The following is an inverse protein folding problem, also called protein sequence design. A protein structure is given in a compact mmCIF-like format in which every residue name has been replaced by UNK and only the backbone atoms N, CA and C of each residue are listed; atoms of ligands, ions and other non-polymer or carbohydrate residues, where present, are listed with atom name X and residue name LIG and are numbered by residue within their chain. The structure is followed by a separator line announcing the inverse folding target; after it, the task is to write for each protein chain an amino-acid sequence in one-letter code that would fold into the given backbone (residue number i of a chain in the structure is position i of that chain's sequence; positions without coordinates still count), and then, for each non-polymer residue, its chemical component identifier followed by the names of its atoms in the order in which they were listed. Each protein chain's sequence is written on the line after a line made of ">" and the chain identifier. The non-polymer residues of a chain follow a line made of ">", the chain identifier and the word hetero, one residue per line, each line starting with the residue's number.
data_IF_261542890330
#
_entry.id   IF_261542890330
#
_cell.length_a   1.000
_cell.length_b   1.000
_cell.length_c   1.000
_cell.angle_alpha   90.00
_cell.angle_beta   90.00
_cell.angle_gamma   90.00
#
_symmetry.space_group_name_H-M   'P 1'
#
loop_
_entity.id
_entity.type
_entity.pdbx_description
1 polymer ?
#
# COMPACT_ATOMS: atom_id res chain seq x y z
N UNK A 1 -13.58 -6.50 -23.61
CA UNK A 1 -11.86 -6.04 -22.83
C UNK A 1 -12.15 -5.99 -21.11
N UNK A 2 -11.49 -6.67 -20.55
CA UNK A 2 -11.49 -6.51 -19.31
C UNK A 2 -10.70 -4.95 -19.14
N UNK A 3 -11.19 -3.81 -17.70
CA UNK A 3 -11.14 -2.94 -17.59
C UNK A 3 -9.80 -2.78 -16.75
N UNK A 4 -8.89 -1.93 -16.64
CA UNK A 4 -7.76 -1.99 -15.98
C UNK A 4 -7.32 -0.70 -15.48
N UNK A 5 -7.16 -0.26 -14.51
CA UNK A 5 -7.13 1.02 -13.83
C UNK A 5 -6.81 1.20 -12.70
N UNK A 6 -6.76 2.38 -11.96
CA UNK A 6 -5.70 2.99 -10.84
C UNK A 6 -6.81 3.54 -9.95
N UNK A 7 -7.11 3.39 -8.61
CA UNK A 7 -7.39 4.24 -7.54
C UNK A 7 -7.17 4.41 -6.67
N UNK A 8 -7.00 6.12 -6.07
CA UNK A 8 -6.87 6.06 -4.97
C UNK A 8 -8.07 6.74 -4.19
N UNK A 9 -7.80 6.71 -3.17
CA UNK A 9 -8.71 6.94 -1.88
C UNK A 9 -7.99 7.99 -1.12
N UNK A 10 -9.13 9.12 -1.02
CA UNK A 10 -8.57 10.23 0.36
C UNK A 10 -9.98 10.67 1.28
N UNK A 11 -9.70 11.38 2.17
CA UNK A 11 -10.62 12.14 2.77
C UNK A 11 -10.09 13.31 2.97
N UNK A 12 -11.26 14.23 3.36
CA UNK A 12 -10.47 15.55 3.89
C UNK A 12 -9.50 16.50 2.17
N UNK A 13 -9.45 15.87 1.28
CA UNK A 13 -8.71 16.57 0.30
C UNK A 13 -8.55 17.34 -0.03
N UNK A 14 -10.16 18.28 -0.43
CA UNK A 14 -10.63 19.64 -0.37
C UNK A 14 -9.51 20.93 0.51
N UNK A 15 -8.82 21.23 0.26
CA UNK A 15 -8.09 22.12 1.18
C UNK A 15 -6.97 21.73 2.06
N UNK A 16 -6.73 20.46 2.00
CA UNK A 16 -5.39 20.17 2.14
C UNK A 16 -3.96 20.05 1.11
N UNK A 17 -3.29 20.91 1.09
CA UNK A 17 -2.28 20.84 0.22
C UNK A 17 -1.46 20.15 0.25
N UNK A 18 -0.96 19.57 1.42
CA UNK A 18 -0.30 18.42 1.73
C UNK A 18 -0.77 17.09 0.88
N UNK A 19 -2.05 17.18 0.75
CA UNK A 19 -2.41 15.26 0.52
C UNK A 19 -3.02 15.80 -1.05
N UNK A 20 -3.19 16.86 -1.52
CA UNK A 20 -3.15 17.02 -3.21
C UNK A 20 -1.65 16.88 -3.51
N UNK A 21 -0.82 17.67 -3.15
CA UNK A 21 0.68 17.47 -3.39
C UNK A 21 0.99 16.09 -3.35
N UNK A 22 0.77 15.51 -2.49
CA UNK A 22 1.04 13.84 -2.50
C UNK A 22 0.40 12.73 -3.72
N UNK A 23 -0.72 13.34 -3.60
CA UNK A 23 -1.91 12.47 -4.67
C UNK A 23 -0.95 13.27 -6.26
N UNK A 24 -0.52 14.44 -5.99
CA UNK A 24 -0.20 14.66 -7.66
C UNK A 24 0.99 14.03 -8.22
N UNK A 25 1.76 14.05 -7.03
CA UNK A 25 3.31 13.32 -7.19
C UNK A 25 2.69 11.88 -7.57
N UNK A 26 2.12 11.18 -6.98
CA UNK A 26 1.72 9.52 -7.21
C UNK A 26 1.31 9.44 -8.31
N UNK A 27 0.40 10.01 -9.09
CA UNK A 27 -0.42 10.33 -10.56
C UNK A 27 0.68 10.63 -11.56
N UNK A 28 1.45 11.58 -11.30
CA UNK A 28 2.52 12.20 -12.30
C UNK A 28 3.54 10.90 -12.51
N UNK A 29 4.22 10.19 -10.96
CA UNK A 29 4.55 9.06 -11.28
C UNK A 29 4.73 7.92 -11.67
N UNK A 30 2.72 7.67 -11.88
CA UNK A 30 2.17 6.57 -12.28
C UNK A 30 2.32 6.50 -14.15
N UNK A 31 1.66 7.55 -14.11
CA UNK A 31 1.56 8.23 -15.78
C UNK A 31 3.26 8.12 -16.46
N UNK A 32 4.17 8.36 -15.98
CA UNK A 32 5.45 8.15 -16.07
C UNK A 32 6.22 6.83 -17.12
N UNK A 33 5.20 5.60 -16.62
CA UNK A 33 5.79 4.22 -16.79
C UNK A 33 4.38 3.49 -17.39
N UNK A 34 2.67 4.24 -17.07
CA UNK A 34 2.06 3.63 -17.57
C UNK A 34 1.26 4.80 -17.99
N UNK A 35 1.22 5.41 -19.20
CA UNK A 35 0.87 6.91 -19.52
C UNK A 35 -0.91 5.96 -20.34
N UNK A 36 -1.12 7.42 -20.02
CA UNK A 36 -2.86 7.07 -20.28
C UNK A 36 -3.68 5.93 -19.51
N UNK A 37 -3.36 5.49 -18.60
CA UNK A 37 -3.80 4.36 -17.90
C UNK A 37 -5.04 5.10 -17.09
N UNK A 38 -6.27 4.60 -16.95
CA UNK A 38 -7.41 5.06 -16.05
C UNK A 38 -6.82 5.54 -15.05
N UNK A 39 -7.22 6.36 -14.57
CA UNK A 39 -7.15 6.78 -13.03
C UNK A 39 -8.14 7.20 -12.27
N UNK A 40 -9.30 6.95 -11.16
CA UNK A 40 -10.13 7.35 -10.35
C UNK A 40 -9.84 7.65 -9.31
N UNK A 41 -9.64 9.02 -9.00
CA UNK A 41 -9.75 9.38 -7.38
C UNK A 41 -10.89 9.55 -6.91
N UNK A 42 -11.26 9.29 -5.82
CA UNK A 42 -11.82 9.20 -4.84
C UNK A 42 -12.04 9.89 -3.20
N UNK A 43 -12.72 11.22 -3.51
CA UNK A 43 -12.46 11.63 -1.96
C UNK A 43 -13.94 11.14 -1.15
N UNK A 44 -13.49 10.21 0.06
CA UNK A 44 -14.58 9.68 0.95
C UNK A 44 -14.97 10.71 1.92
N UNK A 45 -16.08 10.27 2.20
CA UNK A 45 -16.93 11.46 2.83
C UNK A 45 -16.21 12.07 4.42
N UNK A 46 -16.38 13.46 4.72
CA UNK A 46 -16.00 13.87 6.17
C UNK A 46 -16.42 12.99 6.70
N UNK A 47 -15.07 12.58 8.02
CA UNK A 47 -14.85 11.85 9.39
C UNK A 47 -15.04 10.49 8.64
N UNK A 48 -14.33 9.96 7.94
CA UNK A 48 -14.16 8.88 7.05
C UNK A 48 -12.70 8.64 7.56
N UNK A 49 -12.19 7.77 8.35
CA UNK A 49 -11.02 6.84 8.47
C UNK A 49 -10.44 6.32 7.65
N UNK A 50 -8.80 5.49 8.30
CA UNK A 50 -8.40 4.84 7.16
C UNK A 50 -9.15 3.17 7.17
N UNK A 51 -10.17 2.98 7.74
CA UNK A 51 -10.56 1.84 7.93
C UNK A 51 -11.57 2.15 6.72
N UNK A 52 -12.37 3.21 6.52
CA UNK A 52 -12.88 3.27 4.76
C UNK A 52 -12.30 2.36 4.16
N UNK A 53 -11.18 2.37 3.71
CA UNK A 53 -10.26 1.90 2.51
C UNK A 53 -10.77 0.87 2.24
N UNK A 54 -11.56 -0.19 2.98
CA UNK A 54 -12.16 -1.52 2.32
C UNK A 54 -13.24 -0.93 1.51
N UNK A 55 -14.05 -0.23 1.45
CA UNK A 55 -14.76 -0.05 0.01
C UNK A 55 -13.92 0.31 -1.21
N UNK A 56 -12.63 0.07 -1.38
CA UNK A 56 -12.14 0.66 -2.64
C UNK A 56 -12.89 -0.55 -3.85
N UNK A 57 -13.17 -1.41 -3.66
CA UNK A 57 -13.91 -2.64 -4.24
C UNK A 57 -14.83 -1.85 -5.24
N UNK A 58 -15.83 -1.56 -3.86
CA UNK A 58 -16.69 -1.35 -4.79
C UNK A 58 -16.67 0.18 -5.39
N UNK A 59 -15.83 0.79 -4.99
CA UNK A 59 -15.53 2.21 -5.45
C UNK A 59 -14.82 1.94 -6.85
N UNK A 60 -13.90 1.04 -7.40
CA UNK A 60 -13.50 0.80 -8.36
C UNK A 60 -14.26 0.84 -9.31
N UNK A 61 -14.43 1.78 -10.55
CA UNK A 61 -14.84 0.90 -11.70
C UNK A 61 -14.44 0.32 -12.71
N UNK A 62 -13.40 0.00 -12.58
CA UNK A 62 -12.26 -1.02 -13.19
C UNK A 62 -12.39 -2.71 -13.15
N UNK A 63 -12.30 -3.69 -13.66
CA UNK A 63 -12.60 -5.25 -13.56
C UNK A 63 -11.10 -5.76 -13.13
N UNK A 64 -10.06 -4.83 -13.11
CA UNK A 64 -8.74 -4.87 -12.67
C UNK A 64 -8.20 -3.66 -12.15
N UNK A 65 -7.96 -3.73 -10.95
CA UNK A 65 -7.75 -2.36 -10.27
C UNK A 65 -6.09 -2.78 -9.63
N UNK A 66 -5.47 -1.46 -9.36
CA UNK A 66 -4.56 -1.31 -8.74
C UNK A 66 -4.99 -0.12 -7.65
N UNK A 67 -4.94 -0.08 -6.37
CA UNK A 67 -4.95 0.76 -5.57
C UNK A 67 -3.62 1.03 -5.09
N UNK A 68 -3.57 2.46 -5.07
CA UNK A 68 -2.35 2.75 -4.59
C UNK A 68 -2.45 4.48 -3.16
N UNK A 69 -1.82 3.50 -2.25
CA UNK A 69 -1.96 5.25 -1.37
C UNK A 69 -1.30 6.11 -2.01
N UNK A 70 -1.59 7.45 -1.65
CA UNK A 70 -1.69 8.84 -2.33
C UNK A 70 -0.46 9.21 -1.98
N UNK A 71 0.44 8.63 -0.66
CA UNK A 71 2.05 8.95 -0.47
C UNK A 71 3.00 7.97 -1.25
N UNK A 72 2.51 7.17 -2.38
CA UNK A 72 3.17 6.46 -3.24
C UNK A 72 3.72 6.91 -4.78
N UNK A 73 5.03 6.71 -5.10
CA UNK A 73 5.32 6.95 -6.05
C UNK A 73 6.25 5.75 -6.76
N UNK A 74 5.42 5.92 -7.81
CA UNK A 74 5.83 4.86 -9.14
C UNK A 74 7.01 4.75 -9.50
N UNK A 75 7.89 3.80 -9.46
CA UNK A 75 9.37 3.84 -10.04
C UNK A 75 9.39 3.02 -10.94
N UNK A 76 8.81 2.23 -11.33
CA UNK A 76 8.79 1.51 -12.78
C UNK A 76 7.35 1.12 -13.03
N UNK A 77 7.69 -0.11 -14.49
CA UNK A 77 6.07 -0.62 -14.88
C UNK A 77 5.85 -1.66 -13.76
N UNK A 78 4.64 -1.83 -13.64
CA UNK A 78 3.50 -2.23 -12.68
C UNK A 78 2.65 -3.71 -13.32
N UNK A 79 3.29 -3.86 -14.76
CA UNK A 79 2.53 -4.96 -15.42
C UNK A 79 1.95 -6.44 -14.40
N UNK A 80 3.27 -6.75 -14.25
CA UNK A 80 3.43 -8.24 -13.33
C UNK A 80 2.70 -7.90 -11.96
N UNK A 81 2.06 -6.87 -11.41
CA UNK A 81 1.35 -7.04 -10.60
C UNK A 81 -0.10 -7.64 -10.59
N UNK A 82 -0.46 -6.49 -12.14
CA UNK A 82 -1.48 -7.03 -12.53
C UNK A 82 -1.85 -8.12 -13.14
N UNK A 83 -0.72 -8.72 -13.73
CA UNK A 83 -0.82 -10.28 -14.58
C UNK A 83 -1.26 -11.25 -13.14
N UNK A 84 -0.54 -10.98 -12.02
CA UNK A 84 -0.85 -11.59 -10.64
C UNK A 84 -2.31 -11.54 -10.11
N UNK A 85 -2.74 -10.21 -9.71
CA UNK A 85 -4.27 -10.20 -9.65
C UNK A 85 -4.93 -10.99 -10.46
N UNK A 86 -4.84 -11.19 -11.52
CA UNK A 86 -5.72 -11.24 -12.89
C UNK A 86 -5.46 -12.74 -12.51
N UNK A 87 -4.06 -13.78 -12.49
CA UNK A 87 -4.70 -14.89 -11.51
C UNK A 87 -4.62 -15.50 -10.56
N UNK A 88 -4.40 -15.09 -9.30
CA UNK A 88 -4.41 -15.36 -7.94
C UNK A 88 -5.69 -14.44 -6.76
N UNK A 89 -6.39 -13.39 -8.07
CA UNK A 89 -7.50 -12.60 -7.32
C UNK A 89 -6.99 -11.24 -6.57
N UNK A 90 -5.95 -11.30 -5.84
CA UNK A 90 -4.90 -10.99 -5.07
C UNK A 90 -3.66 -10.66 -5.60
N UNK A 91 -3.06 -9.50 -5.68
CA UNK A 91 -1.17 -9.59 -5.28
C UNK A 91 -1.05 -8.59 -4.46
N UNK A 92 -0.26 -8.37 -3.60
CA UNK A 92 0.04 -7.39 -2.36
C UNK A 92 1.27 -7.75 -1.53
N UNK A 93 2.43 -6.94 -0.98
CA UNK A 93 2.67 -7.28 0.14
C UNK A 93 2.62 -7.28 1.07
N UNK A 94 3.53 -8.31 1.91
CA UNK A 94 3.53 -8.49 3.22
C UNK A 94 3.75 -7.36 4.40
N UNK A 95 3.78 -6.94 5.29
CA UNK A 95 3.68 -5.89 6.16
C UNK A 95 5.44 -5.87 6.04
N UNK A 96 6.33 -5.18 6.58
CA UNK A 96 7.62 -5.13 6.97
C UNK A 96 7.43 -5.37 8.70
N UNK A 97 6.55 -5.70 9.40
CA UNK A 97 6.22 -6.11 10.28
C UNK A 97 5.16 -7.52 10.11
N UNK A 98 5.67 -8.77 9.57
CA UNK A 98 4.93 -9.95 8.89
C UNK A 98 4.02 -10.27 9.63
N UNK A 99 3.85 -9.62 11.28
CA UNK A 99 3.13 -10.31 12.09
C UNK A 99 1.99 -9.98 12.94
N UNK A 100 0.73 -10.12 12.03
CA UNK A 100 -0.62 -9.77 12.75
C UNK A 100 -0.74 -9.54 14.35
N UNK A 101 -0.40 -10.73 14.47
CA UNK A 101 -0.29 -10.48 16.44
C UNK A 101 -0.03 -9.26 16.88
N UNK A 102 1.07 -8.49 16.39
CA UNK A 102 1.28 -7.04 17.16
C UNK A 102 -0.36 -6.56 17.45
N UNK A 103 -1.05 -6.61 16.67
CA UNK A 103 -2.63 -6.17 17.10
C UNK A 103 -3.51 -6.85 18.42
N UNK A 104 -2.66 -6.87 19.14
CA UNK A 104 -2.62 -7.74 20.58
C UNK A 104 -4.34 -7.60 20.85
N UNK A 105 -5.42 -6.85 20.29
CA UNK A 105 -6.72 -6.74 20.61
C UNK A 105 -7.74 -7.62 19.59
N UNK A 106 -6.74 -7.30 18.19
CA UNK A 106 -7.85 -8.01 16.81
C UNK A 106 -6.89 -9.32 16.79
N UNK A 107 -5.89 -9.70 16.66
CA UNK A 107 -5.51 -10.83 16.14
C UNK A 107 -4.56 -11.44 17.17
N UNK A 108 -4.37 -12.97 17.01
CA UNK A 108 -3.88 -14.19 17.86
C UNK A 108 -3.16 -15.02 16.97
N UNK A 109 -2.33 -16.03 17.19
CA UNK A 109 -1.37 -16.69 16.33
C UNK A 109 -0.58 -16.44 16.04
N UNK A 110 -0.02 -17.47 14.77
CA UNK A 110 0.70 -17.02 13.86
C UNK A 110 0.24 -16.28 12.40
N UNK A 111 -0.60 -15.30 12.54
CA UNK A 111 -1.15 -14.36 11.19
C UNK A 111 -0.14 -13.54 10.51
N UNK A 112 0.15 -13.98 8.89
CA UNK A 112 0.60 -12.62 8.28
C UNK A 112 -0.02 -11.45 8.09
N UNK A 113 0.46 -10.36 8.13
CA UNK A 113 0.16 -8.83 8.15
C UNK A 113 0.57 -8.72 6.60
N UNK A 114 0.09 -7.69 5.97
CA UNK A 114 0.41 -7.34 4.76
C UNK A 114 -0.29 -6.13 4.54
N UNK A 115 0.85 -5.14 4.03
CA UNK A 115 0.57 -3.44 3.73
C UNK A 115 -0.56 -3.33 2.80
N UNK A 116 -1.28 -2.80 3.00
CA UNK A 116 -2.94 -2.41 2.11
C UNK A 116 -2.43 -0.94 1.24
N UNK A 117 -1.25 -0.38 1.34
CA UNK A 117 -0.75 0.96 0.21
C UNK A 117 -0.84 0.46 -0.86
N UNK A 118 -0.46 -0.50 -1.61
CA UNK A 118 -0.19 -0.93 -2.85
C UNK A 118 -0.84 -2.64 -2.75
N UNK A 119 -2.23 -2.39 -3.53
CA UNK A 119 -2.86 -3.71 -3.81
C UNK A 119 -3.25 -4.02 -5.17
N UNK A 120 -3.44 -5.15 -5.78
CA UNK A 120 -3.67 -5.55 -7.19
C UNK A 120 -4.65 -6.18 -6.71
N UNK A 121 -5.73 -5.91 -7.44
CA UNK A 121 -7.40 -7.09 -7.11
C UNK A 121 -7.83 -7.09 -8.43
N UNK A 122 -8.81 -8.06 -8.67
CA UNK A 122 -9.72 -7.94 -9.77
C UNK A 122 -11.48 -8.05 -9.08
N UNK A 123 -12.90 -8.54 -9.96
CA UNK A 123 -13.56 -7.94 -9.37
C UNK A 123 -14.04 -9.66 -9.33
N UNK A 124 -13.80 -10.81 -9.01
CA UNK A 124 -14.08 -11.81 -8.72
C UNK A 124 -14.90 -12.50 -7.87
N UNK A 125 -15.28 -13.25 -7.38
CA UNK A 125 -16.29 -13.38 -5.69
C UNK A 125 -15.49 -13.61 -4.74
N UNK A 126 -13.99 -14.16 -5.52
CA UNK A 126 -13.12 -14.40 -4.10
C UNK A 126 -12.53 -12.84 -3.80
N UNK A 127 -12.28 -12.31 -4.58
CA UNK A 127 -11.87 -10.81 -4.18
C UNK A 127 -13.11 -9.90 -3.41
N UNK A 128 -14.33 -10.27 -3.82
CA UNK A 128 -15.96 -9.32 -3.25
C UNK A 128 -15.43 -10.17 -1.75
N UNK A 129 -15.74 -11.45 -1.31
CA UNK A 129 -15.52 -11.85 -0.94
C UNK A 129 -14.49 -11.82 0.38
N UNK A 130 -13.58 -11.36 0.09
CA UNK A 130 -12.04 -10.59 0.93
C UNK A 130 -12.29 -9.30 1.39
N UNK A 131 -12.81 -8.58 0.13
CA UNK A 131 -13.29 -7.19 0.45
C UNK A 131 -14.34 -6.81 1.68
N UNK A 132 -15.50 -7.81 1.59
CA UNK A 132 -16.99 -7.47 2.27
C UNK A 132 -16.46 -7.95 3.87
N UNK A 133 -15.45 -9.10 4.14
CA UNK A 133 -15.15 -9.85 5.14
C UNK A 133 -13.82 -8.40 5.81
N UNK A 134 -13.04 -7.95 4.80
CA UNK A 134 -12.45 -6.65 5.69
C UNK A 134 -13.22 -5.26 6.28
N UNK A 135 -14.08 -5.26 5.62
CA UNK A 135 -15.10 -3.87 5.90
C UNK A 135 -15.62 -4.22 7.44
N UNK A 136 -16.40 -5.35 7.21
CA UNK A 136 -16.56 -6.07 8.31
C UNK A 136 -16.30 -6.09 9.66
N UNK A 137 -14.79 -6.37 9.30
CA UNK A 137 -13.92 -6.72 10.45
C UNK A 137 -13.37 -5.22 11.13
N UNK A 138 -13.12 -4.24 9.62
CA UNK A 138 -12.96 -3.07 10.10
C UNK A 138 -13.88 -2.07 11.61
N UNK A 139 -14.94 -3.08 11.22
CA UNK A 139 -16.38 -2.48 12.38
C UNK A 139 -16.31 -3.33 13.57
N UNK A 140 -15.86 -4.37 13.49
CA UNK A 140 -16.15 -5.42 15.03
C UNK A 140 -15.06 -5.58 15.57
N UNK A 141 -13.30 -5.54 15.14
CA UNK A 141 -11.92 -5.66 16.08
C UNK A 141 -11.62 -4.26 16.35
N UNK A 142 -11.23 -4.31 17.63
CA UNK A 142 -10.23 -3.64 18.01
C UNK A 142 -8.62 -3.41 17.52
N UNK A 143 -8.58 -2.62 15.84
CA UNK A 143 -7.21 -3.00 15.58
C UNK A 143 -6.21 -1.50 16.12
N UNK A 144 -6.16 -1.12 17.39
CA UNK A 144 -5.17 -0.32 17.84
C UNK A 144 -4.46 -1.48 18.01
N UNK A 145 -3.24 -0.23 17.68
CA UNK A 145 -1.52 -1.13 17.74
C UNK A 145 -0.50 -0.17 19.12
N UNK A 146 -0.21 -0.83 19.61
CA UNK A 146 0.28 -0.31 21.09
C UNK A 146 2.00 -0.61 20.07
N UNK A 147 3.18 0.74 20.22
CA UNK A 147 4.29 0.50 19.33
C UNK A 147 4.75 1.22 20.62
N UNK A 148 6.88 1.02 20.29
CA UNK A 148 7.80 1.72 21.00
C UNK A 148 8.32 3.07 20.14
N UNK A 149 8.19 4.20 20.77
CA UNK A 149 8.82 5.02 20.16
C UNK A 149 9.30 6.34 21.17
N UNK A 150 10.93 6.18 20.54
CA UNK A 150 11.64 7.13 21.40
C UNK A 150 11.85 6.50 22.81
N UNK A 151 11.38 4.89 23.45
CA UNK A 151 11.80 4.51 24.32
C UNK A 151 10.34 4.55 25.70
N UNK A 152 9.03 5.48 24.69
CA UNK A 152 7.93 5.37 25.59
C UNK A 152 6.88 4.55 24.52
N UNK A 153 5.84 4.07 25.14
CA UNK A 153 4.69 3.30 24.78
C UNK A 153 3.60 4.31 24.02
N UNK A 154 3.37 3.95 23.15
CA UNK A 154 2.62 4.82 22.33
C UNK A 154 0.99 3.87 21.30
N UNK A 155 0.43 4.19 20.99
CA UNK A 155 -1.08 3.73 20.79
C UNK A 155 -1.82 4.37 19.22
N UNK A 156 -1.52 3.72 17.93
CA UNK A 156 -1.89 4.14 17.10
C UNK A 156 -3.79 3.46 17.00
N UNK A 157 -4.12 4.82 17.37
CA UNK A 157 -6.01 4.31 17.32
C UNK A 157 -6.29 3.18 16.42
N UNK A 158 -6.43 3.26 15.11
CA UNK A 158 -6.73 2.56 14.68
C UNK A 158 -5.97 2.17 12.86
N UNK A 159 -5.84 0.94 12.37
CA UNK A 159 -5.40 0.75 11.60
C UNK A 159 -6.12 -0.64 10.38
N UNK A 160 -6.26 -0.08 9.15
CA UNK A 160 -6.86 -1.00 8.53
C UNK A 160 -5.93 -2.31 7.89
N UNK A 161 -4.80 -3.11 8.00
CA UNK A 161 -4.07 -3.80 8.09
C UNK A 161 -4.51 -4.90 8.97
N UNK A 162 -4.96 -4.80 10.17
CA UNK A 162 -5.64 -5.50 11.11
C UNK A 162 -7.08 -6.07 10.49
N UNK A 163 -7.43 -5.78 10.31
CA UNK A 163 -8.90 -6.00 9.24
C UNK A 163 -8.55 -6.82 8.44
N UNK A 164 -8.03 -6.78 7.11
CA UNK A 164 -7.02 -7.15 6.18
C UNK A 164 -6.68 -8.47 6.58
N UNK A 165 -5.57 -8.56 7.16
CA UNK A 165 -5.20 -9.88 7.82
C UNK A 165 -5.95 -10.69 8.18
N UNK A 166 -6.84 -10.38 8.93
CA UNK A 166 -7.75 -11.45 9.47
C UNK A 166 -9.04 -11.89 8.36
N UNK A 167 -9.30 -10.99 7.26
CA UNK A 167 -10.15 -11.24 6.54
C UNK A 167 -9.78 -11.95 5.32
N UNK A 168 -8.34 -11.86 4.96
CA UNK A 168 -7.71 -12.96 4.56
C UNK A 168 -7.72 -14.56 5.13
N UNK A 169 -7.21 -14.68 6.13
CA UNK A 169 -7.30 -15.91 7.02
C UNK A 169 -9.16 -15.92 6.93
N UNK A 170 -9.66 -15.44 7.15
CA UNK A 170 -11.20 -15.76 7.65
C UNK A 170 -11.81 -16.20 6.18
N UNK A 171 -11.61 -15.73 4.80
CA UNK A 171 -12.03 -16.81 3.72
C UNK A 171 -11.02 -17.35 3.21
N UNK A 172 -9.99 -17.60 3.65
CA UNK A 172 -8.61 -18.23 3.18
C UNK A 172 -8.22 -18.20 1.62
N UNK A 173 -7.73 -16.62 1.82
CA UNK A 173 -7.59 -16.37 0.37
C UNK A 173 -6.31 -16.85 0.52
N UNK A 174 -5.29 -17.14 -0.72
CA UNK A 174 -3.89 -17.12 -0.82
C UNK A 174 -3.65 -16.13 -1.41
N UNK A 175 -3.29 -14.65 -1.31
CA UNK A 175 -2.77 -13.59 -2.07
C UNK A 175 -1.56 -13.88 -2.35
N UNK A 176 -1.21 -13.04 -4.19
CA UNK A 176 -0.09 -13.38 -4.71
C UNK A 176 0.99 -12.19 -4.06
N UNK A 177 1.76 -13.05 -3.02
CA UNK A 177 3.10 -12.18 -2.53
C UNK A 177 4.19 -11.59 -3.62
N UNK A 178 3.98 -10.25 -3.79
CA UNK A 178 5.04 -9.56 -4.39
C UNK A 178 6.30 -8.81 -3.07
N UNK A 179 7.70 -9.06 -3.82
CA UNK A 179 8.56 -8.75 -2.67
C UNK A 179 8.61 -7.04 -2.74
N UNK A 180 9.12 -6.56 -1.48
CA UNK A 180 9.41 -5.26 -0.84
C UNK A 180 9.69 -4.61 -1.34
N UNK A 181 10.58 -5.18 -2.72
CA UNK A 181 10.27 -3.24 -3.79
C UNK A 181 9.15 -2.82 -4.69
N UNK A 182 8.08 -3.69 -4.62
CA UNK A 182 6.55 -3.09 -4.69
C UNK A 182 5.73 -2.54 -3.87
N UNK A 183 6.30 -2.04 -2.09
CA UNK A 183 5.89 -1.40 -1.10
C UNK A 183 6.50 -1.18 -0.40
N UNK A 184 8.08 -0.12 -1.29
CA UNK A 184 9.17 -0.02 -0.40
C UNK A 184 8.80 0.79 1.01
N UNK A 185 8.62 0.44 2.06
CA UNK A 185 9.05 2.10 2.88
C UNK A 185 10.17 2.08 3.91
N UNK A 186 10.51 3.30 3.15
CA UNK A 186 12.09 3.39 3.91
C UNK A 186 12.49 4.09 5.19
N UNK A 187 11.21 3.80 6.10
CA UNK A 187 11.00 4.43 7.37
C UNK A 187 11.42 2.97 8.01
N UNK A 188 11.49 1.85 7.29
CA UNK A 188 11.44 0.72 7.89
C UNK A 188 12.57 -0.18 7.37
N UNK A 189 12.42 -0.18 5.59
CA UNK A 189 13.32 -0.87 5.05
C UNK A 189 14.65 -0.02 5.10
N UNK A 190 16.01 -0.64 4.76
CA UNK A 190 17.15 0.23 4.84
C UNK A 190 17.89 -0.47 4.17
N UNK A 191 17.16 -1.04 3.12
CA UNK A 191 18.38 -1.94 1.99
C UNK A 191 17.04 -2.28 0.80
N UNK A 192 17.66 -2.92 -0.45
CA UNK A 192 16.60 -3.70 -1.31
C UNK A 192 17.44 -3.56 -2.49
N UNK A 193 17.06 -4.68 -3.16
CA UNK A 193 17.47 -5.30 -4.42
C UNK A 193 16.61 -4.32 -5.71
N UNK A 194 17.68 -4.58 -6.90
CA UNK A 194 17.03 -4.67 -8.36
C UNK A 194 16.51 -2.97 -8.37
N UNK A 195 15.53 -2.65 -9.36
CA UNK A 195 14.67 -1.54 -9.32
C UNK A 195 13.41 -1.80 -8.71
N UNK A 196 13.77 -0.66 -7.42
CA UNK A 196 12.15 -0.04 -6.76
C UNK A 196 11.21 -0.37 -7.81
N UNK A 197 9.87 -0.31 -7.62
CA UNK A 197 8.60 -0.76 -8.52
C UNK A 197 7.51 0.54 -7.80
N UNK A 198 7.78 0.37 -6.44
CA UNK A 198 7.53 1.65 -5.61
C UNK A 198 7.64 1.89 -4.28
N UNK A 199 7.65 3.48 -4.44
CA UNK A 199 8.28 4.04 -2.92
C UNK A 199 7.14 4.59 -2.31
N UNK A 200 7.25 3.94 -1.20
CA UNK A 200 5.70 4.30 -0.38
C UNK A 200 6.53 4.88 1.23
N UNK A 201 6.42 6.42 0.88
CA UNK A 201 7.06 7.60 2.00
C UNK A 201 6.16 8.68 1.81
N UNK A 202 6.37 9.68 2.53
CA UNK A 202 5.47 11.42 2.82
C UNK A 202 6.65 11.76 1.59
N UNK A 203 7.69 11.25 2.16
CA UNK A 203 8.88 12.09 1.55
C UNK A 203 9.71 11.85 -0.16
N UNK A 204 10.23 12.68 -0.80
CA UNK A 204 10.48 12.25 -2.46
C UNK A 204 11.73 11.10 -1.96
N UNK A 205 11.61 10.48 -3.40
CA UNK A 205 12.59 9.45 -3.60
C UNK A 205 13.99 10.19 -3.70
N UNK A 206 15.06 10.26 -2.67
CA UNK A 206 16.54 10.75 -2.62
C UNK A 206 16.59 10.42 -4.36
N UNK A 207 17.43 11.61 -4.98
CA UNK A 207 17.72 11.23 -6.40
C UNK A 207 18.86 10.57 -6.73
N UNK A 208 19.75 10.47 -5.70
CA UNK A 208 20.56 8.46 -5.96
C UNK A 208 19.89 7.55 -6.46
N UNK A 209 18.49 7.03 -5.59
CA UNK A 209 17.82 6.23 -5.30
C UNK A 209 17.46 5.82 -6.85
N UNK A 210 17.12 7.45 -7.52
CA UNK A 210 16.26 7.42 -8.62
C UNK A 210 16.89 6.81 -9.90
N UNK A 211 18.70 7.28 -9.68
CA UNK A 211 19.60 7.30 -10.71
C UNK A 211 19.63 5.56 -10.83
N UNK A 212 20.10 5.32 -9.45
CA UNK A 212 19.88 3.36 -9.32
C UNK A 212 18.78 2.94 -10.27
N UNK A 213 17.76 3.45 -9.87
CA UNK A 213 16.38 2.88 -10.46
C UNK A 213 16.84 2.53 -11.80
N UNK A 214 17.04 3.67 -12.64
CA UNK A 214 17.21 3.94 -14.04
C UNK A 214 18.17 3.03 -14.46
N UNK A 215 19.65 2.50 -13.84
CA UNK A 215 20.32 1.73 -14.11
C UNK A 215 19.93 0.49 -14.10
N UNK A 216 19.29 -0.01 -13.05
CA UNK A 216 18.97 -1.37 -12.68
C UNK A 216 17.27 -1.84 -13.39
N UNK A 217 17.06 -0.75 -14.28
CA UNK A 217 15.94 -1.42 -15.23
C UNK A 217 16.16 -2.00 -16.46
N UNK A 218 17.38 -2.01 -17.21
CA UNK A 218 18.01 -2.48 -18.59
C UNK A 218 19.59 -3.01 -17.98
N UNK A 219 19.46 -3.34 -16.32
CA UNK A 219 20.84 -4.19 -16.55
C UNK A 219 21.20 -5.51 -16.62
N UNK A 220 22.12 -5.90 -16.47
CA UNK A 220 22.09 -7.71 -16.54
C UNK A 220 22.58 -8.18 -15.49
N UNK A 221 22.82 -7.17 -14.76
CA UNK A 221 23.21 -7.56 -13.11
C UNK A 221 22.31 -6.68 -12.57
N UNK A 222 21.54 -7.28 -11.27
CA UNK A 222 20.58 -6.58 -10.23
C UNK A 222 21.77 -6.72 -9.08
N UNK A 223 21.87 -5.06 -8.56
CA UNK A 223 22.60 -4.54 -7.90
C UNK A 223 21.48 -4.58 -6.59
N UNK A 224 22.27 -3.97 -5.31
CA UNK A 224 21.24 -4.37 -4.20
C UNK A 224 21.97 -1.91 -3.90
N UNK A 225 20.73 -1.69 -2.78
CA UNK A 225 21.38 -0.60 -2.72
C UNK A 225 21.06 -0.40 -0.72
N UNK A 226 21.67 0.85 -0.32
CA UNK A 226 21.60 0.84 1.11
C UNK A 226 21.22 1.97 1.36
N UNK A 227 19.98 2.86 1.86
CA UNK A 227 19.59 3.78 2.75
C UNK A 227 20.05 4.44 3.92
N UNK A 228 21.43 5.13 4.06
CA UNK A 228 22.06 5.23 4.94
C UNK A 228 20.95 6.16 6.14
N UNK A 229 21.50 5.65 7.87
CA UNK A 229 20.80 6.25 8.43
C UNK A 229 20.61 7.78 8.65
N UNK A 230 21.09 8.57 8.43
CA UNK A 230 21.37 10.09 8.26
C UNK A 230 20.76 10.74 7.90
N UNK A 231 19.65 10.58 7.96
CA UNK A 231 18.41 11.56 7.34
C UNK A 231 17.19 11.79 8.56
N UNK A 232 17.01 12.97 9.52
CA UNK A 232 15.85 13.10 10.66
C UNK A 232 15.10 13.55 9.38
N UNK A 233 13.87 13.28 9.16
CA UNK A 233 12.34 13.66 8.88
C UNK A 233 11.42 13.27 10.12
N UNK A 234 12.19 13.28 11.17
CA UNK A 234 11.11 13.74 12.63
C UNK A 234 10.56 15.13 12.05
N UNK A 235 9.35 15.19 11.50
CA UNK A 235 8.44 15.57 11.68
C UNK A 235 7.23 15.04 10.77
N UNK A 236 5.96 14.55 11.39
CA UNK A 236 4.54 14.35 10.74
C UNK A 236 3.86 12.71 11.17
N UNK A 237 4.37 12.11 12.39
CA UNK A 237 3.30 11.12 12.64
C UNK A 237 2.73 11.73 13.66
N UNK A 238 1.87 12.89 14.03
CA UNK A 238 1.12 12.81 15.14
C UNK A 238 0.10 14.16 13.49
N UNK A 239 -0.58 13.78 12.98
CA UNK A 239 -2.27 14.28 12.83
C UNK A 239 -2.93 12.52 12.81
#
# INVERSE_FOLDING_TARGET
>A
MTSVGVVYLGWDLRGNDRMLHALDRSVRSLYRFHDGIPVKVVELPTGSTLLDKAAMLDLSPFDLTLFLDIDTVVMDTLDFGFAMAHRHHLACCVCEAPYARRFARAARGDLVEYNTGVLFFDRSPESQSLFKAWDRLNREVDSSLDFVHNGQVRRMPLNDQAGFALAVEEVKMCPFVLPSNWNFRPLWHRMGFGPLKVWHDWNDVPAWLMEFNERQRGGEILDFFEIAPDRPTRASLAA
#
